data_IF_479359032187
#
_entry.id   IF_479359032187
#
_cell.length_a   1.000
_cell.length_b   1.000
_cell.length_c   1.000
_cell.angle_alpha   90.00
_cell.angle_beta   90.00
_cell.angle_gamma   90.00
#
_symmetry.space_group_name_H-M   'P 1'
#
loop_
_entity.id
_entity.type
_entity.pdbx_description
1 polymer ?
#
# COMPACT_ATOMS: atom_id res chain seq x y z
N UNK A 1 18.80 8.44 37.96
CA UNK A 1 19.17 7.36 36.21
C UNK A 1 18.90 6.25 36.15
N UNK A 2 18.84 5.33 35.08
CA UNK A 2 17.59 5.89 34.35
C UNK A 2 16.39 5.46 34.21
N UNK A 3 15.89 6.24 33.53
CA UNK A 3 13.46 5.65 33.12
C UNK A 3 14.00 4.77 31.63
N UNK A 4 13.45 3.83 30.97
CA UNK A 4 13.06 2.62 30.12
C UNK A 4 11.72 2.02 30.15
N UNK A 5 10.88 2.22 28.92
CA UNK A 5 10.47 2.52 27.65
C UNK A 5 9.56 2.12 27.34
N UNK A 6 8.95 3.09 27.09
CA UNK A 6 7.69 2.79 26.33
C UNK A 6 8.11 2.00 24.99
N UNK A 7 7.72 0.39 24.71
CA UNK A 7 7.73 -0.42 23.65
C UNK A 7 6.33 -0.87 23.16
N UNK A 8 6.32 0.32 22.08
CA UNK A 8 5.76 -0.22 20.83
C UNK A 8 4.12 -0.87 20.52
N UNK A 9 3.17 -0.62 19.92
CA UNK A 9 1.88 -0.83 19.52
C UNK A 9 2.18 -1.92 18.01
N UNK A 10 1.41 -3.24 18.36
CA UNK A 10 1.17 -3.73 16.54
C UNK A 10 1.75 -4.71 16.26
N UNK A 11 1.25 -6.09 15.64
CA UNK A 11 -0.43 -6.30 14.49
C UNK A 11 -1.14 -7.54 15.09
N UNK A 12 -1.96 -7.35 14.50
CA UNK A 12 -2.98 -7.57 13.49
C UNK A 12 -3.63 -9.09 13.48
N UNK A 13 -3.91 -10.34 14.48
CA UNK A 13 -4.62 -11.19 14.51
C UNK A 13 -6.01 -11.27 14.60
N UNK A 14 -6.46 -9.99 15.64
CA UNK A 14 -7.40 -10.20 16.21
C UNK A 14 -8.77 -9.79 15.12
N UNK A 15 -8.67 -9.44 13.70
CA UNK A 15 -9.63 -8.90 12.62
C UNK A 15 -9.68 -9.55 12.05
N UNK A 16 -8.75 -10.87 11.53
CA UNK A 16 -9.37 -11.50 10.56
C UNK A 16 -10.09 -12.87 11.65
N UNK A 17 -9.92 -12.79 12.93
CA UNK A 17 -10.98 -14.02 13.41
C UNK A 17 -12.13 -13.35 13.43
N UNK A 18 -12.39 -12.52 13.69
CA UNK A 18 -13.68 -11.61 14.03
C UNK A 18 -14.50 -11.68 12.66
N UNK A 19 -13.80 -10.93 11.30
CA UNK A 19 -14.38 -11.75 10.07
C UNK A 19 -14.32 -12.90 9.88
N UNK A 20 -13.86 -13.91 10.18
CA UNK A 20 -14.14 -15.35 10.18
C UNK A 20 -15.01 -15.58 10.92
N UNK A 21 -15.26 -15.30 12.33
CA UNK A 21 -15.82 -15.76 13.22
C UNK A 21 -17.61 -14.68 12.84
N UNK A 22 -17.41 -13.84 12.11
CA UNK A 22 -19.25 -13.16 11.75
C UNK A 22 -19.59 -14.03 10.48
N UNK A 23 -18.68 -14.91 9.53
CA UNK A 23 -19.14 -15.35 8.41
C UNK A 23 -19.73 -16.78 9.11
N UNK A 24 -18.73 -16.89 9.63
CA UNK A 24 -19.62 -18.62 10.74
C UNK A 24 -20.31 -18.99 11.50
N UNK A 25 -20.95 -17.45 12.50
CA UNK A 25 -22.16 -17.06 12.83
C UNK A 25 -23.49 -17.15 11.92
N UNK A 26 -22.90 -17.22 10.69
CA UNK A 26 -24.56 -17.51 9.34
C UNK A 26 -24.43 -18.55 8.99
N UNK A 27 -23.82 -18.97 9.26
CA UNK A 27 -23.60 -20.68 8.75
C UNK A 27 -23.15 -22.09 9.74
N UNK A 28 -24.00 -22.31 10.98
CA UNK A 28 -24.27 -23.65 11.18
C UNK A 28 -23.09 -24.27 11.60
N UNK A 29 -22.26 -23.84 12.86
CA UNK A 29 -20.80 -24.43 13.46
C UNK A 29 -21.12 -24.50 15.22
N UNK A 30 -20.71 -25.67 15.98
CA UNK A 30 -20.72 -25.19 17.13
C UNK A 30 -19.70 -24.77 18.00
N UNK A 31 -20.36 -23.74 18.89
CA UNK A 31 -19.74 -23.11 19.75
C UNK A 31 -18.55 -23.13 20.73
N UNK A 32 -18.20 -24.99 20.48
CA UNK A 32 -17.57 -25.39 21.21
C UNK A 32 -15.89 -25.49 20.45
N UNK A 33 -16.25 -25.26 19.04
CA UNK A 33 -14.69 -25.87 18.22
C UNK A 33 -14.30 -24.14 18.02
N UNK A 34 -14.94 -23.20 18.12
CA UNK A 34 -14.54 -22.14 17.45
C UNK A 34 -13.60 -21.09 19.13
N UNK A 35 -13.59 -22.13 20.62
CA UNK A 35 -12.74 -21.24 21.84
C UNK A 35 -11.81 -22.19 21.86
N UNK A 36 -11.91 -23.59 21.18
CA UNK A 36 -10.52 -24.36 20.88
C UNK A 36 -9.51 -23.79 19.70
N UNK A 37 -10.15 -23.26 19.12
CA UNK A 37 -9.24 -22.47 17.59
C UNK A 37 -8.90 -21.39 18.17
N UNK A 38 -9.89 -20.54 18.92
CA UNK A 38 -9.14 -19.25 19.63
C UNK A 38 -8.68 -18.97 20.48
N UNK A 39 -8.32 -19.88 21.13
CA UNK A 39 -7.30 -19.78 22.51
C UNK A 39 -5.87 -20.47 21.75
N UNK A 40 -5.85 -21.34 20.64
CA UNK A 40 -4.73 -21.30 20.64
C UNK A 40 -4.13 -20.06 19.58
N UNK A 41 -4.68 -19.10 19.12
CA UNK A 41 -4.45 -18.04 18.25
C UNK A 41 -3.81 -16.72 19.00
N UNK A 42 -4.94 -16.63 20.42
CA UNK A 42 -4.77 -15.46 21.46
C UNK A 42 -3.47 -15.57 22.18
N UNK A 43 -2.44 -16.11 21.51
CA UNK A 43 -0.92 -15.65 22.18
C UNK A 43 -0.35 -14.53 21.42
N UNK A 44 -1.12 -13.71 20.69
CA UNK A 44 -0.59 -12.71 20.42
C UNK A 44 -1.81 -11.18 19.93
N UNK A 45 -2.02 -10.40 20.38
CA UNK A 45 -3.08 -8.92 20.86
C UNK A 45 -2.66 -8.11 19.55
N UNK A 46 -4.00 -6.99 19.22
CA UNK A 46 -4.49 -5.98 19.93
C UNK A 46 -4.63 -5.03 19.24
N UNK A 47 -6.12 -4.10 19.56
CA UNK A 47 -6.24 -2.50 19.29
C UNK A 47 -7.45 -2.41 18.49
N UNK A 48 -7.82 -0.75 18.79
CA UNK A 48 -9.54 -0.15 18.36
C UNK A 48 -8.97 1.21 18.13
N UNK A 49 -10.39 1.99 17.43
CA UNK A 49 -10.61 3.20 17.45
C UNK A 49 -10.50 4.65 16.47
N UNK A 50 -11.47 4.94 15.68
CA UNK A 50 -11.25 6.20 15.72
C UNK A 50 -12.20 6.99 15.08
N UNK A 51 -13.35 7.26 15.21
CA UNK A 51 -14.31 8.94 15.12
C UNK A 51 -15.25 9.22 13.48
N UNK A 52 -16.37 8.99 13.42
CA UNK A 52 -17.35 10.35 12.87
C UNK A 52 -16.73 11.32 11.96
N UNK A 53 -17.52 11.57 11.18
CA UNK A 53 -18.61 12.52 10.40
C UNK A 53 -17.33 13.56 9.51
N UNK A 54 -17.75 13.87 7.89
CA UNK A 54 -17.81 14.38 7.76
C UNK A 54 -18.77 14.80 5.91
N UNK A 55 -19.68 15.03 5.71
CA UNK A 55 -20.11 15.31 3.89
C UNK A 55 -19.23 15.97 3.36
N UNK A 56 -18.39 15.47 2.44
CA UNK A 56 -17.92 16.57 1.23
C UNK A 56 -17.78 15.95 0.11
N UNK A 57 -17.87 16.69 -1.30
CA UNK A 57 -18.08 16.52 -2.25
C UNK A 57 -17.11 16.07 -3.22
N UNK A 58 -16.70 15.37 -4.08
CA UNK A 58 -15.15 14.75 -4.96
C UNK A 58 -15.72 15.94 -5.97
N UNK A 59 -14.78 17.00 -6.17
CA UNK A 59 -14.71 17.64 -7.45
C UNK A 59 -14.44 16.75 -8.59
N UNK A 60 -14.38 16.55 -9.89
CA UNK A 60 -14.03 15.94 -11.36
C UNK A 60 -12.64 16.51 -11.55
N UNK A 61 -11.82 15.90 -11.43
CA UNK A 61 -10.69 15.77 -11.82
C UNK A 61 -10.04 16.64 -13.01
N UNK A 62 -10.00 18.11 -12.65
CA UNK A 62 -9.61 19.09 -13.62
C UNK A 62 -7.84 19.29 -13.64
N UNK A 63 -7.11 18.63 -14.42
CA UNK A 63 -6.26 19.07 -14.88
C UNK A 63 -5.55 20.26 -15.23
N UNK A 64 -5.28 20.62 -13.85
CA UNK A 64 -3.70 21.80 -14.20
C UNK A 64 -2.52 21.66 -12.98
N UNK A 65 -1.39 21.34 -13.96
CA UNK A 65 -0.06 20.80 -13.49
C UNK A 65 0.36 21.84 -13.21
N UNK A 66 0.56 21.94 -11.69
CA UNK A 66 1.53 23.28 -11.01
C UNK A 66 2.94 23.14 -11.33
N UNK A 67 3.63 23.51 -12.34
CA UNK A 67 5.02 23.86 -12.82
C UNK A 67 5.61 24.94 -11.47
N UNK A 68 6.55 23.87 -10.62
CA UNK A 68 8.00 24.54 -9.80
C UNK A 68 7.98 23.45 -9.08
N UNK A 69 9.02 22.53 -9.27
CA UNK A 69 9.84 21.57 -8.43
C UNK A 69 11.17 21.86 -9.18
N UNK A 70 12.19 22.76 -8.91
CA UNK A 70 13.44 22.62 -9.70
C UNK A 70 14.34 23.53 -9.37
N UNK A 71 14.99 23.42 -7.69
CA UNK A 71 15.93 24.02 -7.23
C UNK A 71 16.57 23.33 -6.26
N UNK A 72 18.11 23.27 -6.55
CA UNK A 72 18.69 22.49 -5.33
C UNK A 72 19.40 21.41 -5.02
N UNK A 73 20.01 21.17 -5.84
CA UNK A 73 21.13 20.22 -5.48
C UNK A 73 22.02 20.13 -6.88
N UNK A 74 22.99 20.74 -6.38
CA UNK A 74 24.03 20.95 -7.59
C UNK A 74 25.22 20.26 -7.26
N UNK A 75 25.34 18.82 -7.58
CA UNK A 75 26.52 18.16 -7.39
C UNK A 75 26.82 17.73 -8.56
N UNK A 76 28.00 18.02 -9.24
CA UNK A 76 28.70 17.65 -10.33
C UNK A 76 28.83 15.95 -10.62
N UNK A 77 28.09 15.51 -11.44
CA UNK A 77 28.54 14.27 -11.69
C UNK A 77 30.01 13.72 -12.96
N UNK A 78 30.62 13.10 -12.88
CA UNK A 78 31.30 13.06 -14.26
C UNK A 78 30.53 12.04 -15.25
N UNK A 79 30.99 12.47 -16.54
CA UNK A 79 30.55 11.86 -18.02
C UNK A 79 31.40 11.02 -18.29
N UNK A 80 30.52 9.72 -18.48
CA UNK A 80 30.91 8.66 -19.97
C UNK A 80 32.51 8.06 -20.26
N UNK A 81 32.34 6.86 -19.70
CA UNK A 81 33.27 5.70 -20.50
C UNK A 81 32.15 4.70 -20.29
N UNK A 82 31.93 3.57 -21.41
CA UNK A 82 31.29 2.67 -21.29
C UNK A 82 31.21 1.54 -20.79
N UNK A 83 32.25 1.64 -19.71
CA UNK A 83 32.18 1.12 -18.86
C UNK A 83 31.72 2.14 -17.88
N UNK A 84 31.03 1.97 -16.71
CA UNK A 84 29.82 0.25 -16.72
C UNK A 84 28.45 0.92 -15.96
N UNK A 85 27.40 1.63 -16.86
CA UNK A 85 26.45 2.00 -16.46
C UNK A 85 25.64 1.36 -15.61
N UNK A 86 26.30 -0.16 -15.16
CA UNK A 86 25.55 -0.79 -13.57
C UNK A 86 26.70 -0.27 -12.50
N UNK A 87 27.69 0.15 -12.68
CA UNK A 87 28.66 0.38 -11.67
C UNK A 87 28.63 1.81 -11.17
N UNK A 88 27.61 2.66 -12.12
CA UNK A 88 27.22 3.90 -12.44
C UNK A 88 25.67 4.52 -11.20
N UNK A 89 24.84 3.22 -11.57
CA UNK A 89 23.82 2.63 -10.81
C UNK A 89 24.17 2.07 -9.28
N UNK A 90 25.16 1.20 -9.46
CA UNK A 90 25.62 0.81 -8.21
C UNK A 90 26.06 2.13 -7.14
N UNK A 91 26.76 2.99 -7.85
CA UNK A 91 27.12 4.13 -6.97
C UNK A 91 26.47 5.30 -6.83
N UNK A 92 25.52 5.53 -7.46
CA UNK A 92 24.47 6.18 -7.27
C UNK A 92 23.59 5.32 -6.56
N UNK A 93 23.53 4.25 -6.06
CA UNK A 93 22.62 3.30 -5.06
C UNK A 93 23.35 3.52 -3.41
N UNK A 94 24.60 3.76 -3.83
CA UNK A 94 25.68 3.77 -2.27
C UNK A 94 25.21 5.00 -2.11
N UNK A 95 25.18 6.02 -2.84
CA UNK A 95 25.08 7.68 -2.36
C UNK A 95 23.73 7.88 -2.08
N UNK A 96 22.91 7.11 -2.44
CA UNK A 96 21.78 7.03 -1.54
C UNK A 96 21.55 6.26 -0.12
N UNK A 97 22.18 5.45 0.18
CA UNK A 97 22.59 4.63 1.40
C UNK A 97 22.17 3.68 1.90
N UNK A 98 22.04 3.06 0.41
CA UNK A 98 22.20 1.63 0.35
C UNK A 98 23.56 0.99 0.36
N UNK A 99 23.28 0.01 1.00
CA UNK A 99 24.45 -0.98 1.30
C UNK A 99 24.80 -2.38 0.14
N UNK A 100 25.99 -2.69 -0.33
CA UNK A 100 26.43 -3.17 -0.89
C UNK A 100 25.26 -4.48 -1.05
N UNK A 101 25.06 -5.02 0.10
CA UNK A 101 23.82 -6.48 0.34
C UNK A 101 23.10 -5.97 -0.65
N UNK A 102 22.25 -5.07 -0.02
CA UNK A 102 20.63 -4.41 -0.29
C UNK A 102 21.07 -4.19 -2.33
N UNK A 103 22.22 -3.62 -2.75
CA UNK A 103 22.05 -3.75 -4.33
C UNK A 103 22.72 -4.99 -4.71
N UNK A 104 23.23 -5.74 -4.35
CA UNK A 104 23.49 -6.60 -4.87
C UNK A 104 22.14 -8.09 -5.04
N UNK A 105 20.77 -7.54 -4.19
CA UNK A 105 20.36 -8.09 -4.06
C UNK A 105 18.83 -7.80 -5.64
N UNK A 106 19.36 -6.72 -5.48
CA UNK A 106 18.70 -5.56 -6.40
C UNK A 106 19.32 -6.06 -7.92
N UNK A 107 20.21 -6.27 -7.99
CA UNK A 107 20.59 -6.70 -9.01
C UNK A 107 20.35 -7.91 -9.56
N UNK A 108 20.46 -9.47 -8.31
CA UNK A 108 19.52 -10.42 -8.31
C UNK A 108 18.57 -10.19 -8.75
N UNK A 109 17.52 -9.95 -8.26
CA UNK A 109 15.99 -10.01 -8.47
C UNK A 109 15.60 -9.24 -9.45
N UNK A 110 15.88 -8.18 -9.84
CA UNK A 110 15.62 -6.97 -10.69
C UNK A 110 16.96 -6.57 -11.58
N UNK A 111 17.58 -7.31 -12.49
CA UNK A 111 18.61 -6.57 -13.38
C UNK A 111 17.79 -5.64 -14.06
N UNK A 112 16.69 -5.58 -14.80
CA UNK A 112 16.75 -4.86 -15.81
C UNK A 112 16.89 -3.14 -15.10
N UNK A 113 16.56 -3.28 -13.49
CA UNK A 113 17.08 -1.69 -13.56
C UNK A 113 18.33 -1.26 -13.70
N UNK A 114 19.28 -2.11 -13.57
CA UNK A 114 20.65 -1.38 -14.23
C UNK A 114 20.81 -1.30 -15.78
N UNK A 115 19.70 -1.62 -17.13
CA UNK A 115 19.55 -1.33 -17.86
C UNK A 115 19.24 0.21 -18.18
N UNK A 116 18.54 0.60 -17.16
CA UNK A 116 18.42 2.66 -17.25
C UNK A 116 19.62 2.73 -17.65
N UNK A 117 19.40 4.39 -17.71
CA UNK A 117 20.28 4.93 -17.71
C UNK A 117 20.19 6.02 -16.12
N UNK A 118 21.68 5.77 -15.46
CA UNK A 118 21.87 6.35 -14.38
C UNK A 118 21.30 7.75 -13.61
N UNK A 119 21.52 8.95 -14.58
CA UNK A 119 21.32 10.17 -14.11
C UNK A 119 19.94 10.47 -14.71
N UNK A 120 19.75 10.03 -15.67
CA UNK A 120 18.57 10.81 -16.56
C UNK A 120 17.23 9.91 -16.35
N UNK A 121 17.69 8.83 -16.17
CA UNK A 121 16.11 8.36 -15.49
C UNK A 121 16.03 7.49 -13.88
N UNK A 122 17.40 6.98 -13.60
CA UNK A 122 17.51 6.81 -12.32
C UNK A 122 17.48 7.98 -10.83
N UNK A 123 18.28 8.42 -11.31
CA UNK A 123 18.41 9.58 -10.22
C UNK A 123 17.23 10.80 -10.09
N UNK A 124 16.50 10.92 -11.05
CA UNK A 124 14.98 11.41 -10.88
C UNK A 124 14.02 11.19 -10.06
N UNK A 125 13.55 9.37 -10.27
CA UNK A 125 13.41 9.07 -9.30
C UNK A 125 13.41 8.83 -8.01
N UNK A 126 14.50 8.83 -7.76
CA UNK A 126 15.35 8.85 -6.46
C UNK A 126 14.69 9.94 -5.69
N UNK A 127 15.33 10.98 -6.23
CA UNK A 127 14.95 12.99 -5.96
C UNK A 127 13.72 12.72 -5.28
N UNK A 128 12.64 12.38 -6.49
CA UNK A 128 11.06 12.77 -6.39
C UNK A 128 10.86 11.55 -5.19
N UNK A 129 11.25 10.44 -5.01
CA UNK A 129 11.16 9.72 -3.86
C UNK A 129 11.31 9.98 -2.66
N UNK A 130 12.52 11.19 -2.43
CA UNK A 130 13.25 11.34 -1.21
C UNK A 130 12.58 12.68 -1.30
N UNK A 131 11.73 13.10 -2.09
CA UNK A 131 11.12 14.65 -1.42
C UNK A 131 9.60 14.87 -1.23
N UNK A 132 9.18 13.15 -1.39
CA UNK A 132 7.73 13.12 -0.81
C UNK A 132 7.73 12.97 0.48
N UNK A 133 8.70 13.18 1.04
CA UNK A 133 8.32 12.98 2.92
C UNK A 133 8.50 11.29 3.49
N UNK A 134 9.08 10.67 2.25
CA UNK A 134 9.87 9.44 3.23
C UNK A 134 11.14 9.35 4.08
N UNK A 135 11.05 8.63 5.22
CA UNK A 135 11.95 8.87 5.90
C UNK A 135 13.52 7.76 4.99
N UNK A 136 14.80 7.80 4.91
CA UNK A 136 15.76 6.93 4.12
C UNK A 136 15.64 5.84 4.70
N UNK A 137 15.47 5.26 5.47
CA UNK A 137 15.30 3.54 6.23
C UNK A 137 13.64 3.26 5.01
N UNK A 138 12.74 3.77 4.90
CA UNK A 138 11.88 3.57 4.07
C UNK A 138 11.93 3.63 2.72
N UNK A 139 12.62 4.98 2.56
CA UNK A 139 12.93 4.85 0.85
C UNK A 139 13.79 3.42 0.38
N UNK A 140 14.85 3.42 1.24
CA UNK A 140 15.59 2.24 1.11
C UNK A 140 14.68 0.90 0.75
N UNK A 141 14.05 0.81 1.68
CA UNK A 141 13.19 -0.53 2.25
C UNK A 141 12.12 -0.65 0.74
N UNK A 142 11.56 0.49 0.15
CA UNK A 142 11.27 0.67 -0.63
C UNK A 142 11.94 0.34 -2.50
N UNK A 143 13.05 0.88 -2.47
CA UNK A 143 13.38 0.12 -3.41
C UNK A 143 14.06 -0.96 -3.26
N UNK A 144 14.67 -1.85 -2.49
CA UNK A 144 14.60 -3.00 -1.94
C UNK A 144 13.97 -4.05 -2.18
N UNK A 145 12.64 -4.01 -1.61
CA UNK A 145 11.51 -4.56 -1.90
C UNK A 145 10.36 -4.72 -3.34
N UNK A 146 10.90 -3.02 -4.06
CA UNK A 146 10.14 -3.22 -5.29
C UNK A 146 10.91 -2.27 -6.17
N UNK A 147 12.52 -2.75 -6.56
CA UNK A 147 12.56 -2.15 -7.40
C UNK A 147 12.21 -2.11 -9.18
N UNK A 148 11.32 -2.28 -9.19
CA UNK A 148 10.46 -2.10 -10.56
C UNK A 148 9.83 -0.94 -10.16
N UNK A 149 9.70 0.15 -9.23
CA UNK A 149 9.11 1.02 -9.16
C UNK A 149 10.15 1.91 -9.87
N UNK A 150 11.78 1.78 -9.97
CA UNK A 150 12.43 2.52 -10.29
C UNK A 150 12.40 2.06 -12.20
N UNK A 151 11.39 0.80 -13.18
CA UNK A 151 11.79 1.45 -14.23
C UNK A 151 9.86 1.94 -14.69
N UNK A 152 9.59 2.12 -13.89
CA UNK A 152 7.99 3.14 -14.41
C UNK A 152 8.56 4.54 -14.46
N UNK A 153 7.24 5.26 -15.34
CA UNK A 153 7.87 6.47 -15.69
C UNK A 153 7.52 7.83 -14.46
N UNK A 154 8.69 8.52 -14.34
CA UNK A 154 8.40 9.48 -13.09
C UNK A 154 6.98 10.01 -13.72
N UNK A 155 7.10 10.82 -14.96
CA UNK A 155 5.90 12.01 -15.40
C UNK A 155 4.60 11.26 -15.27
N UNK A 156 4.82 10.08 -16.11
CA UNK A 156 3.08 9.48 -16.26
C UNK A 156 2.38 8.44 -15.43
N UNK A 157 3.55 8.04 -14.17
CA UNK A 157 2.96 7.25 -13.30
C UNK A 157 3.45 7.53 -12.04
N UNK A 158 4.47 7.78 -11.60
CA UNK A 158 5.11 7.50 -10.00
C UNK A 158 4.18 9.41 -9.27
N UNK A 159 4.72 10.95 -10.42
CA UNK A 159 4.37 12.16 -9.76
C UNK A 159 2.57 12.30 -9.93
N UNK A 160 2.02 11.32 -11.11
CA UNK A 160 0.08 11.16 -10.95
C UNK A 160 -0.34 10.25 -10.01
N UNK A 161 0.19 9.15 -9.71
CA UNK A 161 -0.10 8.85 -8.36
C UNK A 161 -0.13 9.29 -7.35
N UNK A 162 1.15 9.86 -7.09
CA UNK A 162 1.40 10.69 -5.85
C UNK A 162 0.63 11.81 -5.43
N UNK A 163 -0.05 12.75 -6.68
CA UNK A 163 -0.70 13.49 -6.47
C UNK A 163 -2.22 13.28 -6.09
N UNK A 164 -2.88 12.11 -6.98
CA UNK A 164 -4.03 10.97 -6.98
C UNK A 164 -4.27 11.15 -5.35
N UNK A 165 -2.98 10.54 -4.66
CA UNK A 165 -3.25 10.61 -2.96
C UNK A 165 -3.24 11.47 -2.11
N UNK A 166 -2.28 12.85 -2.84
CA UNK A 166 -2.82 14.00 -2.06
C UNK A 166 -4.02 14.88 -2.03
N UNK A 167 -4.78 14.01 -3.20
CA UNK A 167 -6.38 14.62 -3.41
C UNK A 167 -7.00 14.04 -2.34
N UNK A 168 -6.80 12.88 -1.84
CA UNK A 168 -7.64 12.13 -0.99
C UNK A 168 -7.85 13.01 0.34
N UNK A 169 -8.72 13.12 0.77
CA UNK A 169 -9.02 13.57 2.29
C UNK A 169 -8.36 13.00 3.47
N UNK A 170 -6.69 12.21 3.43
CA UNK A 170 -6.18 11.58 4.20
C UNK A 170 -4.65 12.24 4.99
N UNK A 171 -3.84 12.47 5.73
CA UNK A 171 -3.12 13.22 5.90
C UNK A 171 -1.50 12.71 5.71
N UNK A 172 -0.45 13.71 5.27
CA UNK A 172 0.28 13.51 4.58
C UNK A 172 1.27 12.09 5.61
N UNK A 173 0.88 11.97 6.54
CA UNK A 173 1.52 10.74 7.07
C UNK A 173 0.99 9.69 6.91
N UNK A 174 -0.40 9.51 6.81
CA UNK A 174 -1.09 8.14 6.13
C UNK A 174 -1.01 8.06 4.51
N UNK A 175 -0.39 9.14 3.75
CA UNK A 175 0.08 9.12 2.51
C UNK A 175 1.62 8.37 2.26
N UNK A 176 2.53 8.69 3.18
CA UNK A 176 3.74 7.57 3.68
C UNK A 176 3.41 6.36 3.80
N UNK A 177 2.35 6.17 5.27
CA UNK A 177 1.76 4.65 5.55
C UNK A 177 1.09 3.68 3.87
N UNK A 178 0.65 4.73 3.22
CA UNK A 178 -0.27 3.92 1.98
C UNK A 178 1.42 3.30 1.09
N UNK A 179 2.28 4.12 1.10
CA UNK A 179 3.52 4.19 0.18
C UNK A 179 4.53 3.16 0.44
N UNK A 180 4.89 3.03 2.18
CA UNK A 180 5.06 2.16 3.20
C UNK A 180 4.53 0.71 2.99
N UNK A 181 3.44 0.51 3.63
CA UNK A 181 2.47 -0.69 3.05
C UNK A 181 2.29 -1.47 1.54
N UNK A 182 2.33 -0.65 0.71
CA UNK A 182 2.71 -0.93 -0.87
C UNK A 182 2.91 -0.30 -1.78
N UNK A 183 4.14 0.12 -2.20
CA UNK A 183 4.66 0.85 -3.05
C UNK A 183 4.41 0.65 -4.22
N UNK A 184 3.28 -0.58 -4.84
CA UNK A 184 3.16 -0.90 -6.40
C UNK A 184 2.07 0.90 -6.51
N UNK A 185 1.55 0.95 -5.99
CA UNK A 185 0.46 2.51 -6.15
C UNK A 185 1.22 3.45 -6.90
N UNK A 186 2.15 3.47 -6.22
CA UNK A 186 3.01 4.75 -7.45
C UNK A 186 3.34 4.43 -8.41
N UNK A 187 3.65 3.43 -8.85
CA UNK A 187 4.13 2.71 -10.36
C UNK A 187 2.96 2.54 -11.02
N UNK A 188 1.18 2.63 -10.35
CA UNK A 188 0.16 1.96 -11.16
C UNK A 188 -0.62 2.97 -11.98
N UNK A 189 -1.58 2.65 -12.70
CA UNK A 189 -2.39 3.48 -13.60
C UNK A 189 -3.10 4.25 -12.94
N UNK A 190 -3.65 5.88 -12.69
CA UNK A 190 -4.23 6.76 -12.14
C UNK A 190 -5.78 6.07 -11.72
N UNK A 191 -6.22 5.93 -13.14
CA UNK A 191 -7.57 5.84 -13.74
C UNK A 191 -7.88 4.47 -12.85
N UNK A 192 -6.88 3.56 -12.74
CA UNK A 192 -7.63 2.17 -12.35
C UNK A 192 -7.67 2.36 -10.67
N UNK A 193 -7.04 3.43 -10.58
CA UNK A 193 -6.62 3.91 -8.59
C UNK A 193 -8.56 4.12 -8.46
N UNK A 194 -8.67 5.03 -9.36
CA UNK A 194 -9.77 5.90 -9.16
C UNK A 194 -10.91 5.35 -9.67
N UNK A 195 -11.01 4.55 -10.37
CA UNK A 195 -12.04 3.21 -10.97
C UNK A 195 -12.27 2.85 -9.96
N UNK A 196 -11.46 2.01 -8.75
CA UNK A 196 -11.58 1.03 -7.80
C UNK A 196 -12.37 2.22 -6.87
N UNK A 197 -11.84 3.18 -6.35
CA UNK A 197 -12.40 3.99 -5.39
C UNK A 197 -13.72 4.62 -5.78
N UNK A 198 -13.74 4.83 -7.11
CA UNK A 198 -15.28 5.08 -7.49
C UNK A 198 -16.71 3.96 -7.52
N UNK A 199 -15.99 2.33 -7.56
CA UNK A 199 -16.71 1.34 -7.33
C UNK A 199 -16.97 1.18 -5.71
N UNK A 200 -16.35 1.35 -4.94
CA UNK A 200 -16.56 1.51 -3.51
C UNK A 200 -17.91 2.43 -3.26
N UNK A 201 -17.32 3.08 -4.06
CA UNK A 201 -19.32 4.99 -3.36
C UNK A 201 -20.07 4.19 -4.15
N UNK A 202 -20.30 3.76 -5.50
CA UNK A 202 -20.92 3.30 -6.05
C UNK A 202 -22.08 1.90 -5.81
N UNK A 203 -21.15 1.25 -4.76
CA UNK A 203 -21.80 0.09 -3.77
C UNK A 203 -22.19 0.90 -2.30
N UNK A 204 -22.15 1.99 -2.44
CA UNK A 204 -22.51 3.17 -0.71
C UNK A 204 -21.48 2.72 0.26
N UNK A 205 -20.29 2.31 -0.17
CA UNK A 205 -19.16 2.37 0.85
C UNK A 205 -18.88 3.87 1.16
N UNK A 206 -18.97 4.08 2.64
CA UNK A 206 -18.89 5.42 3.24
C UNK A 206 -17.46 5.82 2.47
N UNK A 207 -16.95 7.51 2.57
CA UNK A 207 -15.75 8.10 2.14
C UNK A 207 -14.84 7.58 3.32
N UNK A 208 -15.09 7.42 4.52
CA UNK A 208 -14.68 7.27 5.88
C UNK A 208 -14.01 5.85 5.89
N UNK A 209 -14.71 4.64 5.06
CA UNK A 209 -14.52 3.35 5.11
C UNK A 209 -13.54 3.20 3.90
N UNK A 210 -13.87 4.13 2.71
CA UNK A 210 -12.82 4.08 1.14
C UNK A 210 -11.63 4.52 2.19
N UNK A 211 -11.50 5.59 2.64
CA UNK A 211 -9.92 6.11 3.30
C UNK A 211 -9.17 5.08 4.11
N UNK A 212 -10.24 4.47 4.93
CA UNK A 212 -9.68 3.19 6.00
C UNK A 212 -9.09 2.37 5.02
N UNK A 213 -10.09 2.04 4.04
CA UNK A 213 -9.13 0.80 2.89
C UNK A 213 -8.10 1.16 2.43
N UNK A 214 -7.61 2.73 1.87
CA UNK A 214 -6.37 3.20 1.22
C UNK A 214 -5.48 2.94 1.99
N UNK A 215 -5.50 3.46 3.54
CA UNK A 215 -4.33 3.93 3.80
C UNK A 215 -4.45 2.38 4.89
N UNK A 216 -4.85 1.59 5.26
CA UNK A 216 -4.66 0.23 5.79
C UNK A 216 -4.70 -1.01 4.79
N UNK A 217 -5.30 -1.17 3.79
CA UNK A 217 -5.44 -2.41 2.82
C UNK A 217 -5.09 -1.79 1.27
N UNK A 218 -4.15 -0.99 0.89
CA UNK A 218 -3.85 -0.08 -0.57
C UNK A 218 -3.88 -1.59 -1.85
N UNK A 219 -3.87 -2.63 -1.39
CA UNK A 219 -3.96 -3.67 -2.13
C UNK A 219 -4.82 -3.88 -3.19
N UNK A 220 -6.30 -3.81 -2.07
CA UNK A 220 -7.46 -3.49 -2.70
C UNK A 220 -7.79 -3.02 -3.98
N UNK A 221 -7.21 -1.30 -3.70
CA UNK A 221 -7.68 -0.30 -4.81
C UNK A 221 -6.54 -1.06 -5.91
N UNK A 222 -5.88 -1.65 -5.76
CA UNK A 222 -4.90 -2.03 -7.03
C UNK A 222 -5.47 -3.98 -7.39
N UNK A 223 -6.69 -4.02 -7.20
CA UNK A 223 -6.87 -5.23 -7.66
C UNK A 223 -8.13 -4.57 -9.13
N UNK A 224 -7.80 -6.09 -10.10
CA UNK A 224 -9.27 -6.15 -11.20
C UNK A 224 -10.61 -5.73 -10.18
N UNK A 225 -11.01 -4.33 -11.60
CA UNK A 225 -11.94 -3.98 -10.69
C UNK A 225 -13.76 -5.03 -10.55
N UNK A 226 -13.39 -5.54 -11.31
CA UNK A 226 -14.51 -6.81 -11.35
C UNK A 226 -14.26 -7.74 -10.02
N UNK A 227 -12.96 -8.06 -10.10
CA UNK A 227 -12.91 -8.92 -8.46
C UNK A 227 -12.72 -8.27 -7.79
N UNK A 228 -12.93 -6.96 -7.00
CA UNK A 228 -13.14 -6.26 -6.47
C UNK A 228 -14.63 -6.05 -6.24
N UNK A 229 -15.58 -5.57 -7.41
CA UNK A 229 -16.66 -5.80 -7.11
C UNK A 229 -17.62 -6.92 -6.45
N UNK A 230 -17.38 -8.11 -6.93
CA UNK A 230 -17.45 -9.50 -6.83
C UNK A 230 -17.41 -9.77 -5.42
N UNK A 231 -15.96 -9.29 -4.78
CA UNK A 231 -16.01 -9.56 -3.16
C UNK A 231 -16.93 -8.39 -2.63
N UNK A 232 -17.26 -7.46 -2.93
CA UNK A 232 -17.84 -6.19 -2.32
C UNK A 232 -19.39 -6.92 -2.36
N UNK A 233 -20.04 -7.42 -3.26
CA UNK A 233 -21.33 -7.78 -3.35
C UNK A 233 -21.23 -9.06 -2.35
N UNK A 234 -20.64 -10.44 -2.45
CA UNK A 234 -20.32 -11.02 -1.73
C UNK A 234 -20.43 -10.72 -0.17
N UNK A 235 -19.46 -9.59 0.28
CA UNK A 235 -19.61 -9.26 1.43
C UNK A 235 -21.27 -8.80 1.95
N UNK A 236 -21.51 -7.84 1.43
CA UNK A 236 -22.83 -7.82 1.26
C UNK A 236 -24.00 -8.21 2.02
N UNK A 237 -23.84 -9.77 0.51
CA UNK A 237 -24.64 -11.01 0.62
C UNK A 237 -24.70 -11.38 2.12
N UNK A 238 -23.24 -11.58 1.94
CA UNK A 238 -22.99 -12.20 3.67
C UNK A 238 -23.53 -11.43 4.90
N UNK A 239 -24.41 -10.05 4.97
CA UNK A 239 -24.79 -9.65 5.88
C UNK A 239 -23.69 -8.32 6.46
N UNK A 240 -22.50 -8.49 5.90
CA UNK A 240 -21.98 -6.78 6.46
C UNK A 240 -22.62 -5.63 5.99
N UNK A 241 -22.91 -4.97 7.34
CA UNK A 241 -22.64 -3.62 7.10
C UNK A 241 -21.84 -3.20 6.67
N UNK A 242 -21.76 -2.34 4.96
CA UNK A 242 -20.74 -1.60 4.51
C UNK A 242 -20.51 0.00 5.44
N UNK A 243 -21.38 0.50 6.89
CA UNK A 243 -20.87 1.27 7.49
C UNK A 243 -19.70 1.15 8.82
N UNK A 244 -19.81 -0.30 8.87
CA UNK A 244 -18.74 -0.98 9.93
C UNK A 244 -17.54 -1.28 9.27
N UNK A 245 -16.51 -0.88 10.28
CA UNK A 245 -14.99 -0.63 9.43
C UNK A 245 -14.72 -2.76 9.41
N UNK A 246 -15.53 -3.37 9.81
CA UNK A 246 -15.39 -5.30 9.45
C UNK A 246 -15.63 -5.23 8.30
N UNK A 247 -16.39 -4.63 7.26
CA UNK A 247 -16.56 -4.31 5.95
C UNK A 247 -15.54 -4.74 4.98
N UNK A 248 -14.23 -3.70 5.91
CA UNK A 248 -13.26 -3.19 4.92
C UNK A 248 -12.45 -4.25 4.86
N UNK A 249 -12.65 -5.17 5.89
CA UNK A 249 -11.89 -6.34 6.40
C UNK A 249 -12.21 -7.58 5.82
N UNK A 250 -13.63 -8.06 5.86
CA UNK A 250 -14.40 -9.32 5.35
C UNK A 250 -13.69 -9.06 3.74
N UNK A 251 -14.30 -7.72 2.86
CA UNK A 251 -13.27 -7.55 1.34
C UNK A 251 -12.22 -7.90 1.52
N UNK A 252 -11.38 -7.11 2.14
CA UNK A 252 -9.91 -7.78 2.08
C UNK A 252 -9.67 -9.17 2.32
N UNK A 253 -10.25 -9.75 3.19
CA UNK A 253 -10.41 -11.11 3.15
C UNK A 253 -10.92 -12.32 2.19
N UNK A 254 -11.67 -11.89 1.57
CA UNK A 254 -12.69 -12.36 0.45
C UNK A 254 -11.98 -12.11 -0.77
N UNK A 255 -11.13 -10.66 -1.13
CA UNK A 255 -10.40 -10.70 -2.30
C UNK A 255 -8.89 -11.26 -2.11
N UNK A 256 -8.95 -11.77 -1.03
CA UNK A 256 -7.25 -12.19 -0.60
C UNK A 256 -7.60 -14.11 -0.71
N UNK A 257 -8.44 -14.73 -0.86
CA UNK A 257 -8.39 -16.11 -0.99
C UNK A 257 -9.26 -16.44 -1.77
N UNK A 258 -9.30 -17.93 -2.42
CA UNK A 258 -9.93 -18.05 -3.04
C UNK A 258 -11.35 -18.58 -2.31
N UNK A 259 -12.64 -18.94 -2.64
CA UNK A 259 -13.91 -19.50 -2.06
C UNK A 259 -13.81 -20.67 -1.54
N UNK A 260 -12.76 -21.45 -2.76
CA UNK A 260 -12.77 -23.23 -1.85
C UNK A 260 -11.49 -22.63 -0.39
N UNK A 261 -10.43 -22.21 -0.54
CA UNK A 261 -9.78 -21.80 0.83
C UNK A 261 -10.14 -21.43 1.49
N UNK A 262 -11.62 -20.28 1.43
CA UNK A 262 -12.19 -20.06 2.50
C UNK A 262 -13.31 -21.25 3.24
N UNK A 263 -13.94 -20.95 2.29
CA UNK A 263 -15.28 -22.66 2.58
C UNK A 263 -14.18 -23.99 3.61
N UNK A 264 -12.81 -24.41 2.84
CA UNK A 264 -12.37 -25.46 3.44
C UNK A 264 -11.35 -24.65 4.98
N UNK A 265 -11.48 -23.67 5.55
CA UNK A 265 -11.03 -23.30 6.52
C UNK A 265 -12.31 -22.97 7.44
N UNK A 266 -13.36 -22.87 6.98
CA UNK A 266 -14.71 -22.72 7.96
C UNK A 266 -15.57 -24.10 8.20
N UNK A 267 -14.95 -25.40 7.45
CA UNK A 267 -15.33 -26.76 7.54
C UNK A 267 -14.55 -27.55 8.83
N UNK A 268 -13.02 -26.35 9.20
CA UNK A 268 -12.55 -26.76 10.47
C UNK A 268 -12.79 -26.59 11.50
#
# INVERSE_FOLDING_TARGET
MPPLSLSEPVPLPHYFTLAAYTLYKHNQLSRSNIINAASNILAGGGGKELFSSANCFFPPVKTKIPNAFCSKISGDFPIENKQDKVEQIRILLRNYGLSDIQISTISQMHPKVFRFHPQNVILPKLKFLSSIGLSSDILHKIIVNNPWLLQRSLENKLIPCYNLLKNVPISNKDIVRIIKRNSRILGTNVEKIAANVDAFRQMGVPQSSISFVMVNHPSLVLLNCEKLKRCVEETLSLGFNRLNTLFVQAVYVLCGSSKETWENKVKV
#
